data_IF_555762628203
#
_entry.id   IF_555762628203
#
_cell.length_a   1.000
_cell.length_b   1.000
_cell.length_c   1.000
_cell.angle_alpha   90.00
_cell.angle_beta   90.00
_cell.angle_gamma   90.00
#
_symmetry.space_group_name_H-M   'P 1'
#
loop_
_entity.id
_entity.type
_entity.pdbx_description
1 polymer ?
#
# COMPACT_ATOMS: atom_id res chain seq x y z
N UNK A 1 1.89 14.46 -0.69
CA UNK A 1 1.16 13.23 -0.37
C UNK A 1 -0.12 14.20 -1.24
N UNK A 2 -0.80 12.76 -1.10
CA UNK A 2 -2.57 13.13 -1.75
C UNK A 2 -2.76 14.07 -0.86
N UNK A 3 -4.11 14.51 -0.63
CA UNK A 3 -4.77 15.83 0.10
C UNK A 3 -6.64 14.56 0.45
N UNK A 4 -6.54 14.14 -0.09
CA UNK A 4 -7.76 12.91 0.08
C UNK A 4 -6.84 11.64 1.04
N UNK A 5 -5.82 11.43 0.49
CA UNK A 5 -5.11 10.13 1.64
C UNK A 5 -5.36 10.77 2.93
N UNK A 6 -4.21 11.99 2.56
CA UNK A 6 -4.37 12.71 4.19
C UNK A 6 -5.42 12.83 5.10
N UNK A 7 -6.17 13.08 4.70
CA UNK A 7 -7.52 13.28 5.46
C UNK A 7 -8.44 12.55 5.78
N UNK A 8 -8.28 11.03 5.17
CA UNK A 8 -8.98 9.90 5.06
C UNK A 8 -7.87 9.28 6.66
N UNK A 9 -6.47 9.12 6.71
CA UNK A 9 -5.62 9.00 7.81
C UNK A 9 -5.72 9.97 9.15
N UNK A 10 -5.89 10.97 8.77
CA UNK A 10 -6.79 12.28 10.06
C UNK A 10 -8.32 12.04 10.49
N UNK A 11 -9.17 11.13 9.76
CA UNK A 11 -10.04 10.87 9.78
C UNK A 11 -10.33 9.98 11.09
N UNK A 12 -8.98 8.83 10.69
CA UNK A 12 -9.13 7.41 11.22
C UNK A 12 -8.63 7.80 12.80
N UNK A 13 -7.23 8.44 12.76
CA UNK A 13 -6.74 9.33 13.87
C UNK A 13 -7.41 10.08 14.80
N UNK A 14 -8.46 10.83 14.56
CA UNK A 14 -9.57 11.68 15.60
C UNK A 14 -10.73 10.54 15.43
N UNK A 15 -10.63 9.41 14.76
CA UNK A 15 -11.97 8.77 15.27
C UNK A 15 -13.01 9.38 14.53
N UNK A 16 -13.29 9.72 13.53
CA UNK A 16 -13.82 10.10 12.37
C UNK A 16 -14.13 9.01 11.89
N UNK A 17 -14.51 8.25 12.15
CA UNK A 17 -14.67 6.63 11.32
C UNK A 17 -15.54 6.14 9.98
N UNK A 18 -16.93 7.14 10.38
CA UNK A 18 -18.36 7.33 9.28
C UNK A 18 -17.79 8.13 8.30
N UNK A 19 -16.50 9.13 8.24
CA UNK A 19 -16.41 9.66 6.65
C UNK A 19 -15.24 9.00 6.39
N UNK A 20 -14.72 7.46 6.55
CA UNK A 20 -13.92 6.98 6.04
C UNK A 20 -14.43 5.46 4.67
N UNK A 21 -14.63 5.79 4.00
CA UNK A 21 -15.21 5.07 2.30
C UNK A 21 -14.80 3.43 2.88
N UNK A 22 -15.79 2.46 2.93
CA UNK A 22 -15.53 0.93 3.07
C UNK A 22 -14.54 0.70 1.94
N UNK A 23 -14.71 1.18 0.72
CA UNK A 23 -13.85 1.00 -0.78
C UNK A 23 -13.21 2.13 -1.43
N UNK A 24 -11.28 1.67 -1.90
CA UNK A 24 -11.00 2.55 -2.19
C UNK A 24 -10.31 2.11 -2.94
N UNK A 25 -9.41 2.96 -3.94
CA UNK A 25 -8.98 2.06 -5.37
C UNK A 25 -7.33 1.39 -4.36
N UNK A 26 -6.69 0.86 -5.60
CA UNK A 26 -4.88 0.35 -4.95
C UNK A 26 -4.36 1.60 -5.14
N UNK A 27 -4.74 2.53 -5.81
CA UNK A 27 -4.06 3.82 -6.04
C UNK A 27 -3.90 4.69 -4.75
N UNK A 28 -5.08 4.90 -4.01
CA UNK A 28 -5.40 5.49 -3.31
C UNK A 28 -4.87 5.08 -1.54
N UNK A 29 -5.09 3.66 -1.66
CA UNK A 29 -4.51 2.26 -0.88
C UNK A 29 -2.88 2.63 -0.72
N UNK A 30 -2.34 2.93 -1.78
CA UNK A 30 -0.78 3.12 -1.94
C UNK A 30 -0.19 4.55 -1.13
N UNK A 31 -1.59 5.88 -1.60
CA UNK A 31 -1.12 7.00 -1.11
C UNK A 31 -1.29 6.96 0.17
N UNK A 32 -2.60 6.37 0.80
CA UNK A 32 -2.51 6.01 2.29
C UNK A 32 -1.29 5.32 3.35
N UNK A 33 -0.73 4.44 2.17
CA UNK A 33 0.65 3.73 2.95
C UNK A 33 1.89 4.74 3.09
N UNK A 34 1.92 5.81 2.03
CA UNK A 34 2.95 6.56 2.01
C UNK A 34 2.72 7.67 3.37
N UNK A 35 1.46 8.01 3.57
CA UNK A 35 1.13 9.12 4.67
C UNK A 35 1.65 8.25 6.04
N UNK A 36 0.99 7.34 6.33
CA UNK A 36 0.94 6.02 7.04
C UNK A 36 2.88 5.58 7.99
N UNK A 37 3.34 5.39 6.43
CA UNK A 37 4.67 5.21 6.37
C UNK A 37 5.33 6.82 7.12
N UNK A 38 5.04 7.74 6.77
CA UNK A 38 5.70 9.23 6.97
C UNK A 38 5.30 9.55 8.53
N UNK A 39 3.97 9.06 9.66
CA UNK A 39 3.58 9.60 10.62
C UNK A 39 3.57 8.52 11.29
N UNK A 40 4.43 7.46 10.41
CA UNK A 40 4.65 5.93 11.86
C UNK A 40 3.08 5.59 12.31
N UNK A 41 2.02 5.64 11.81
CA UNK A 41 0.86 5.18 12.35
C UNK A 41 -0.03 3.96 11.92
N UNK A 42 1.38 2.99 11.55
CA UNK A 42 0.39 1.87 11.24
C UNK A 42 -0.80 1.27 11.83
N UNK A 43 -0.17 0.59 13.09
CA UNK A 43 -1.59 -0.10 14.09
C UNK A 43 -2.57 0.75 13.81
N UNK A 44 -2.82 1.60 14.12
CA UNK A 44 -3.98 3.18 13.65
C UNK A 44 -4.45 2.67 12.48
N UNK A 45 -3.89 2.52 11.13
CA UNK A 45 -4.47 2.24 10.25
C UNK A 45 -4.88 0.81 9.62
N UNK A 46 -4.30 0.18 10.11
CA UNK A 46 -4.03 -1.70 9.69
C UNK A 46 -5.80 -1.61 9.78
N UNK A 47 -6.41 -1.91 10.55
CA UNK A 47 -8.04 -2.53 10.86
C UNK A 47 -9.24 -2.18 9.38
N UNK A 48 -8.27 -0.70 8.31
CA UNK A 48 -9.04 -0.15 7.54
C UNK A 48 -8.30 -0.89 6.40
N UNK A 49 -6.77 -0.72 6.35
CA UNK A 49 -6.15 -1.30 5.30
C UNK A 49 -6.45 -2.56 4.88
N UNK A 50 -6.73 -3.58 6.12
CA UNK A 50 -6.61 -4.80 6.48
C UNK A 50 -8.51 -4.77 5.10
N UNK A 51 -9.33 -3.83 6.15
CA UNK A 51 -10.79 -4.25 4.71
C UNK A 51 -10.53 -3.81 3.32
N UNK A 52 -9.83 -2.90 3.29
CA UNK A 52 -9.34 -2.33 2.16
C UNK A 52 -8.72 -3.69 1.00
N UNK A 53 -7.88 -4.08 1.28
CA UNK A 53 -7.07 -5.20 0.74
C UNK A 53 -7.83 -5.92 0.25
N UNK A 54 -9.28 -6.31 1.14
CA UNK A 54 -9.65 -7.28 0.89
C UNK A 54 -10.76 -7.32 -0.06
N UNK A 55 -11.27 -5.98 -0.37
CA UNK A 55 -11.76 -5.61 -1.39
C UNK A 55 -11.44 -4.73 -2.62
N UNK A 56 -10.45 -4.94 -2.66
CA UNK A 56 -9.63 -4.77 -3.77
C UNK A 56 -9.71 -5.44 -4.76
N UNK A 57 -10.80 -4.49 -5.93
CA UNK A 57 -11.84 -5.78 -7.45
C UNK A 57 -10.27 -6.11 -8.03
N UNK A 58 -9.58 -5.44 -8.25
CA UNK A 58 -8.44 -5.87 -9.18
C UNK A 58 -7.49 -7.03 -8.55
N UNK A 59 -7.63 -8.39 -9.76
CA UNK A 59 -6.67 -8.93 -9.06
C UNK A 59 -5.50 -9.39 -8.76
N UNK A 60 -5.36 -9.98 -8.20
CA UNK A 60 -3.65 -10.67 -7.58
C UNK A 60 -3.02 -10.21 -8.70
N UNK A 61 -1.94 -9.55 -8.93
CA UNK A 61 -0.95 -9.80 -9.78
C UNK A 61 -0.12 -10.95 -10.43
N UNK A 62 -0.32 -10.84 -11.43
CA UNK A 62 0.08 -12.68 -12.14
C UNK A 62 1.40 -11.70 -12.86
N UNK A 63 1.87 -10.93 -13.35
CA UNK A 63 3.05 -10.33 -13.53
C UNK A 63 3.65 -8.98 -13.30
N UNK A 64 5.29 -9.12 -13.48
CA UNK A 64 5.53 -7.45 -12.70
C UNK A 64 4.85 -5.99 -14.07
N UNK A 65 4.49 -5.16 -13.23
CA UNK A 65 4.05 -4.14 -13.59
C UNK A 65 3.58 -3.31 -12.77
N UNK A 66 2.48 -2.06 -12.83
CA UNK A 66 2.46 -0.93 -11.36
C UNK A 66 1.89 -1.28 -10.49
N UNK A 67 0.56 -2.53 -10.92
CA UNK A 67 0.13 -2.93 -9.87
C UNK A 67 0.81 -4.15 -8.53
N UNK A 68 1.35 -4.65 -8.78
CA UNK A 68 2.67 -5.13 -8.13
C UNK A 68 3.29 -4.62 -7.28
N UNK A 69 4.09 -3.13 -7.87
CA UNK A 69 4.93 -2.37 -6.96
C UNK A 69 4.36 -1.62 -5.91
N UNK A 70 3.04 -1.26 -6.40
CA UNK A 70 1.87 -0.07 -5.57
C UNK A 70 1.65 -1.52 -4.19
N UNK A 71 1.08 -3.06 -4.28
CA UNK A 71 1.07 -4.20 -3.24
C UNK A 71 2.48 -3.97 -2.68
N UNK A 72 3.34 -3.91 -3.20
CA UNK A 72 5.08 -4.80 -2.61
C UNK A 72 4.94 -3.20 -1.65
N UNK A 73 4.72 -2.65 -2.16
CA UNK A 73 4.52 -1.15 -0.99
C UNK A 73 3.51 -0.96 0.03
N UNK A 74 2.49 -1.82 -0.21
CA UNK A 74 1.40 -2.24 0.60
C UNK A 74 1.52 -2.67 1.58
N UNK A 75 2.05 -4.00 0.99
CA UNK A 75 2.32 -5.33 2.37
C UNK A 75 3.62 -4.86 2.87
N UNK A 76 4.67 -3.84 2.63
CA UNK A 76 5.70 -3.41 3.06
C UNK A 76 5.19 -2.58 4.29
N UNK A 77 4.83 -1.73 4.18
CA UNK A 77 4.23 -0.97 5.19
C UNK A 77 3.24 -1.12 5.81
N UNK A 78 2.86 -1.82 5.82
CA UNK A 78 1.71 -2.43 7.08
C UNK A 78 1.69 -3.85 7.61
N UNK A 79 2.93 -4.48 7.16
CA UNK A 79 3.30 -5.72 7.84
C UNK A 79 2.93 -7.40 7.51
N UNK A 80 2.71 -7.34 6.00
CA UNK A 80 1.87 -8.38 5.34
C UNK A 80 3.04 -9.36 4.77
N UNK A 81 3.60 -9.94 6.00
CA UNK A 81 4.51 -10.85 4.99
C UNK A 81 4.46 -11.74 4.38
N UNK A 82 3.16 -12.32 3.94
CA UNK A 82 3.46 -13.24 3.02
C UNK A 82 2.62 -12.57 1.63
N UNK A 83 2.12 -11.09 1.61
CA UNK A 83 1.72 -10.99 0.46
C UNK A 83 3.34 -10.16 -0.51
N UNK A 84 4.06 -9.35 0.92
CA UNK A 84 5.33 -8.95 0.97
C UNK A 84 6.34 -10.04 -0.09
N UNK A 85 6.20 -11.27 0.73
CA UNK A 85 7.47 -12.81 0.12
C UNK A 85 6.77 -12.87 -1.30
N UNK A 86 5.58 -12.83 -1.52
CA UNK A 86 5.18 -13.40 -2.68
C UNK A 86 5.35 -11.86 -4.07
N UNK A 87 5.19 -11.11 -3.53
CA UNK A 87 5.57 -9.66 -4.65
C UNK A 87 6.70 -9.53 -5.06
N UNK A 88 7.74 -9.61 -3.77
CA UNK A 88 9.37 -9.98 -3.74
C UNK A 88 9.61 -10.67 -4.97
N UNK A 89 8.89 -12.00 -4.81
CA UNK A 89 9.46 -13.23 -5.15
C UNK A 89 9.12 -12.81 -7.33
N UNK A 90 7.99 -12.13 -7.07
CA UNK A 90 7.84 -12.13 -8.43
C UNK A 90 8.69 -10.70 -9.16
N UNK A 91 8.53 -9.76 -8.56
CA UNK A 91 10.15 -8.57 -8.96
C UNK A 91 10.81 -9.48 -8.79
N UNK A 92 11.80 -9.58 -8.34
CA UNK A 92 12.90 -10.75 -8.59
C UNK A 92 12.93 -12.22 -9.85
N UNK A 93 12.22 -12.26 -10.12
CA UNK A 93 12.09 -13.49 -11.10
C UNK A 93 11.71 -12.53 -12.50
N UNK A 94 10.62 -11.53 -12.92
CA UNK A 94 10.43 -11.02 -14.19
C UNK A 94 11.21 -9.53 -14.26
N UNK A 95 11.91 -9.01 -13.44
CA UNK A 95 12.19 -7.90 -13.38
C UNK A 95 13.85 -7.59 -14.58
N UNK A 96 13.55 -6.70 -15.52
CA UNK A 96 14.83 -6.83 -16.95
C UNK A 96 15.59 -5.64 -15.80
N UNK A 97 15.87 -5.38 -14.64
CA UNK A 97 16.68 -3.92 -14.20
C UNK A 97 16.10 -3.86 -13.22
N UNK A 98 16.44 -2.85 -12.37
CA UNK A 98 16.12 -1.81 -11.50
C UNK A 98 14.72 -2.08 -11.15
N UNK A 99 14.25 -1.90 -10.59
CA UNK A 99 12.86 -2.00 -9.59
C UNK A 99 12.45 -0.55 -9.98
N UNK A 100 11.35 0.00 -10.59
CA UNK A 100 10.89 1.54 -10.79
C UNK A 100 9.60 1.95 -9.79
N UNK A 101 9.85 2.58 -8.69
CA UNK A 101 9.52 2.96 -7.67
C UNK A 101 8.36 3.72 -7.77
N UNK A 102 7.93 3.61 -9.16
CA UNK A 102 6.65 4.82 -9.48
C UNK A 102 6.86 6.13 -8.31
N UNK A 103 8.16 6.67 -8.07
CA UNK A 103 7.79 7.22 -6.59
C UNK A 103 7.86 7.29 -5.39
N UNK A 104 7.16 6.06 -5.32
CA UNK A 104 7.02 5.96 -3.44
C UNK A 104 8.16 5.54 -2.90
N UNK A 105 8.19 6.10 -1.58
CA UNK A 105 9.52 6.19 -0.65
C UNK A 105 10.03 4.63 -0.22
N UNK A 106 10.27 3.71 -1.36
CA UNK A 106 10.69 2.47 -1.07
C UNK A 106 12.20 2.58 -0.33
N UNK A 107 12.15 1.60 0.57
CA UNK A 107 14.11 1.55 1.38
C UNK A 107 14.42 1.41 0.21
N UNK A 108 15.83 1.66 -0.04
CA UNK A 108 17.13 0.61 -0.58
C UNK A 108 17.63 -0.53 -0.23
N UNK A 109 16.89 -0.87 0.53
CA UNK A 109 17.16 -2.34 0.99
C UNK A 109 16.45 -3.15 0.68
N UNK A 110 15.39 -2.95 -0.34
CA UNK A 110 14.21 -3.41 -0.98
C UNK A 110 14.54 -3.36 -2.33
N UNK A 111 15.14 -2.77 -2.65
CA UNK A 111 15.46 -2.38 -4.63
C UNK A 111 16.61 -2.59 -5.16
#
# INVERSE_FOLDING_TARGET
WDEKALEMVMNIIHGYTANVPANISLEMLANIAVIVDHFQCHQTVKPFADTWISRLKESFPTCYGQSLVLRLYISWVFLDSFDFAAFTAMVIRESRGPMHTLGLPIPKSII
#
